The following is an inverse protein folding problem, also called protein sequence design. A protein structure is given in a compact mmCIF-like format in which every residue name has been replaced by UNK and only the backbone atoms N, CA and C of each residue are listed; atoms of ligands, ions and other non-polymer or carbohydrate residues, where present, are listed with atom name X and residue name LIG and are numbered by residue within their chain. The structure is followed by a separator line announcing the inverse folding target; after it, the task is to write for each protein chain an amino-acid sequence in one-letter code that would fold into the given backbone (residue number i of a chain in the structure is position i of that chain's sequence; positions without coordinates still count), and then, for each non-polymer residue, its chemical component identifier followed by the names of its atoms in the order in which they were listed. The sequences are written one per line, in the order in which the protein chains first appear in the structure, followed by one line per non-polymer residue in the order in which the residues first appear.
data_IF_187847554967
#
_entry.id   IF_187847554967
#
_cell.length_a   1.000
_cell.length_b   1.000
_cell.length_c   1.000
_cell.angle_alpha   90.00
_cell.angle_beta   90.00
_cell.angle_gamma   90.00
#
_symmetry.space_group_name_H-M   'P 1'
#
loop_
_entity.id
_entity.type
_entity.pdbx_description
1 polymer ?
#
# COMPACT_ATOMS: atom_id res chain seq x y z
N UNK A 1 32.12 -30.38 54.01
CA UNK A 1 32.46 -30.69 52.59
C UNK A 1 31.17 -30.67 51.71
N UNK A 2 30.01 -31.18 52.35
CA UNK A 2 28.91 -31.46 51.74
C UNK A 2 28.15 -30.30 51.27
N UNK A 3 28.44 -29.23 51.67
CA UNK A 3 28.39 -27.83 50.90
C UNK A 3 28.63 -27.15 49.98
N UNK A 4 29.89 -27.24 49.79
CA UNK A 4 30.51 -26.98 48.36
C UNK A 4 30.85 -28.02 47.38
N UNK A 5 30.36 -29.27 47.48
CA UNK A 5 29.82 -30.55 46.42
C UNK A 5 28.28 -29.54 45.75
N UNK A 6 27.48 -28.88 46.07
CA UNK A 6 26.07 -29.10 45.90
C UNK A 6 26.11 -27.53 45.06
N UNK A 7 26.79 -26.58 45.72
CA UNK A 7 27.25 -25.33 44.88
C UNK A 7 27.72 -25.31 43.39
N UNK A 8 28.73 -26.23 43.26
CA UNK A 8 28.78 -26.73 42.21
C UNK A 8 28.64 -27.34 41.09
N UNK A 9 27.70 -28.13 41.50
CA UNK A 9 26.50 -28.82 40.49
C UNK A 9 24.89 -28.31 40.20
N UNK A 10 24.62 -27.11 41.09
CA UNK A 10 24.17 -26.31 40.93
C UNK A 10 24.45 -24.97 39.58
N UNK A 11 25.91 -24.43 40.31
CA UNK A 11 26.93 -23.82 38.59
C UNK A 11 26.68 -24.73 37.05
N UNK A 12 27.17 -25.74 37.28
CA UNK A 12 27.03 -26.37 36.12
C UNK A 12 25.62 -26.52 35.25
N UNK A 13 24.58 -26.94 36.00
CA UNK A 13 23.21 -27.03 35.92
C UNK A 13 22.70 -25.46 35.26
N UNK A 14 22.98 -24.37 35.72
CA UNK A 14 22.80 -23.07 35.57
C UNK A 14 23.37 -22.80 34.02
N UNK A 15 24.69 -23.05 34.18
CA UNK A 15 25.46 -22.90 32.79
C UNK A 15 24.87 -23.58 31.43
N UNK A 16 24.53 -24.93 31.85
CA UNK A 16 24.54 -25.45 30.81
C UNK A 16 22.71 -25.20 30.09
N UNK A 17 21.97 -24.87 31.28
CA UNK A 17 20.76 -24.06 31.19
C UNK A 17 20.86 -22.77 30.36
N UNK A 18 22.15 -21.86 30.63
CA UNK A 18 22.18 -20.47 29.85
C UNK A 18 22.96 -21.08 28.19
N UNK A 19 23.20 -21.77 28.60
CA UNK A 19 23.84 -22.04 26.96
C UNK A 19 22.90 -22.64 26.01
N UNK A 20 22.11 -23.25 26.08
CA UNK A 20 20.97 -24.21 25.98
C UNK A 20 20.00 -22.68 25.07
N UNK A 21 19.97 -22.02 25.94
CA UNK A 21 18.57 -20.62 25.59
C UNK A 21 19.37 -19.88 24.52
N UNK A 22 21.51 -19.41 24.98
CA UNK A 22 22.06 -18.60 24.37
C UNK A 22 21.29 -19.60 22.28
N UNK A 23 22.02 -21.08 22.54
CA UNK A 23 21.92 -21.47 21.36
C UNK A 23 20.09 -21.51 20.81
N UNK A 24 18.63 -21.13 21.41
CA UNK A 24 17.82 -20.80 20.87
C UNK A 24 17.67 -19.59 20.22
N UNK A 25 18.05 -18.30 20.91
CA UNK A 25 18.23 -17.37 20.12
C UNK A 25 18.88 -16.88 19.20
N UNK A 26 20.60 -17.82 19.38
CA UNK A 26 21.00 -17.87 17.64
C UNK A 26 20.18 -18.22 16.56
N UNK A 27 19.57 -19.13 16.86
CA UNK A 27 18.45 -20.12 16.08
C UNK A 27 17.70 -18.97 15.28
N UNK A 28 16.92 -18.48 16.43
CA UNK A 28 15.33 -18.00 16.23
C UNK A 28 16.21 -16.46 15.09
N UNK A 29 17.29 -15.85 15.52
CA UNK A 29 17.64 -14.48 15.06
C UNK A 29 18.09 -14.92 13.23
N UNK A 30 18.84 -16.22 13.33
CA UNK A 30 19.23 -16.68 11.49
C UNK A 30 17.69 -17.00 11.33
N UNK A 31 16.98 -17.52 11.58
CA UNK A 31 15.90 -17.56 10.83
C UNK A 31 15.34 -17.00 10.88
N UNK A 32 14.89 -15.41 11.51
CA UNK A 32 14.66 -14.39 10.84
C UNK A 32 15.45 -13.32 10.03
N UNK A 33 16.65 -13.65 9.87
CA UNK A 33 17.10 -13.41 8.60
C UNK A 33 17.52 -13.84 7.84
N UNK A 34 17.07 -15.00 7.36
CA UNK A 34 16.83 -15.34 6.50
C UNK A 34 15.16 -15.78 5.55
N UNK A 35 14.29 -15.75 6.84
CA UNK A 35 13.34 -15.67 6.19
C UNK A 35 12.74 -14.15 5.82
N UNK A 36 13.79 -12.84 5.73
CA UNK A 36 13.23 -11.90 5.30
C UNK A 36 13.18 -11.79 3.92
N UNK A 37 11.65 -12.66 3.05
CA UNK A 37 11.77 -12.30 1.73
C UNK A 37 12.40 -11.53 1.28
N UNK A 38 13.48 -11.56 0.34
CA UNK A 38 13.94 -10.41 -0.58
C UNK A 38 12.60 -9.82 -0.77
N UNK A 39 12.19 -8.59 -0.65
CA UNK A 39 12.16 -7.54 -1.59
C UNK A 39 12.39 -7.28 -2.45
N UNK A 40 11.64 -7.93 -3.26
CA UNK A 40 12.42 -7.14 -5.14
C UNK A 40 11.73 -5.95 -5.00
N UNK A 41 12.60 -4.87 -4.94
CA UNK A 41 12.19 -3.80 -5.39
C UNK A 41 11.93 -3.86 -6.99
N UNK A 42 11.00 -3.56 -7.31
CA UNK A 42 10.67 -3.35 -8.91
C UNK A 42 11.38 -1.96 -8.99
N UNK A 43 12.61 -1.84 -9.16
CA UNK A 43 12.40 -0.74 -10.44
C UNK A 43 11.31 -0.06 -11.40
N UNK A 44 10.86 0.50 -11.29
CA UNK A 44 10.33 1.12 -11.95
C UNK A 44 11.15 1.42 -13.36
N UNK A 45 10.73 1.18 -14.26
CA UNK A 45 11.36 1.53 -15.46
C UNK A 45 10.63 2.72 -15.93
N UNK A 46 12.06 4.18 -16.20
CA UNK A 46 11.47 5.29 -16.52
C UNK A 46 10.37 5.25 -17.45
N UNK A 47 9.76 6.74 -17.38
CA UNK A 47 8.53 6.85 -17.87
C UNK A 47 8.95 6.99 -19.26
N UNK A 48 7.93 5.90 -20.17
CA UNK A 48 8.78 6.31 -22.03
C UNK A 48 7.45 6.53 -22.77
N UNK A 49 6.36 7.32 -22.58
CA UNK A 49 5.43 7.93 -22.99
C UNK A 49 5.32 9.39 -22.96
N UNK A 50 4.64 10.07 -24.02
CA UNK A 50 4.50 11.30 -24.81
C UNK A 50 3.53 12.19 -23.67
N UNK A 51 3.56 12.81 -22.48
CA UNK A 51 2.65 13.34 -21.46
C UNK A 51 1.72 14.51 -22.19
N UNK A 52 2.11 15.09 -23.08
CA UNK A 52 1.46 15.89 -24.03
C UNK A 52 1.18 15.77 -25.21
N UNK A 53 0.12 14.78 -25.70
CA UNK A 53 0.49 14.46 -27.10
C UNK A 53 -0.18 15.69 -27.89
N UNK A 54 0.07 15.28 -29.17
CA UNK A 54 -0.55 16.48 -30.18
C UNK A 54 -1.63 16.66 -30.84
N UNK A 55 -2.17 14.97 -31.33
CA UNK A 55 -3.02 14.55 -31.84
C UNK A 55 -3.99 13.18 -31.11
N UNK A 56 -4.76 12.95 -31.38
CA UNK A 56 -6.11 11.44 -30.94
C UNK A 56 -4.97 10.30 -30.72
N UNK A 57 -4.45 10.38 -32.05
CA UNK A 57 -3.53 8.67 -31.92
C UNK A 57 -2.83 8.82 -31.55
N UNK A 58 -2.07 9.89 -31.37
CA UNK A 58 -0.61 9.78 -30.16
C UNK A 58 -1.14 10.01 -28.44
N UNK A 59 -2.56 10.64 -28.51
CA UNK A 59 -3.07 10.73 -27.17
C UNK A 59 -3.35 9.40 -26.78
N UNK A 60 -4.24 8.27 -27.81
CA UNK A 60 -4.40 7.23 -27.36
C UNK A 60 -3.01 6.46 -27.12
N UNK A 61 -2.05 6.14 -28.21
CA UNK A 61 -1.18 5.48 -27.79
C UNK A 61 -0.67 5.66 -26.17
N UNK A 62 -0.94 6.66 -26.14
CA UNK A 62 0.41 7.23 -24.85
C UNK A 62 -0.26 6.88 -23.34
N UNK A 63 -2.00 6.97 -23.84
CA UNK A 63 -2.77 6.89 -23.07
C UNK A 63 -2.64 4.79 -22.51
N UNK A 64 -2.45 4.64 -23.85
CA UNK A 64 -2.41 2.66 -23.43
C UNK A 64 -0.92 2.39 -23.10
N UNK A 65 0.17 3.14 -22.99
CA UNK A 65 1.89 2.75 -22.76
C UNK A 65 1.60 3.09 -21.16
N UNK A 66 0.47 4.31 -21.28
CA UNK A 66 0.71 5.13 -19.51
C UNK A 66 -0.32 3.56 -18.63
N UNK A 67 -1.62 3.51 -19.29
CA UNK A 67 -2.19 2.02 -19.11
C UNK A 67 -1.71 0.97 -18.76
N UNK A 68 -0.40 0.37 -19.49
CA UNK A 68 0.57 -0.74 -18.86
C UNK A 68 1.30 -0.57 -18.22
N UNK A 69 1.62 0.40 -17.79
CA UNK A 69 2.57 0.72 -16.74
C UNK A 69 2.33 0.50 -15.45
N UNK A 70 0.76 1.23 -15.20
CA UNK A 70 0.16 1.27 -13.76
C UNK A 70 0.12 0.64 -12.58
N UNK A 71 0.85 0.80 -11.49
CA UNK A 71 1.22 -0.09 -10.48
C UNK A 71 -0.24 -0.47 -10.24
N UNK A 72 -1.07 0.13 -9.97
CA UNK A 72 -2.24 -0.89 -9.79
C UNK A 72 -3.27 -0.75 -11.40
N UNK A 73 -3.86 -1.65 -11.70
CA UNK A 73 -4.86 -2.45 -12.78
C UNK A 73 -6.23 -2.00 -12.61
N UNK A 74 -7.02 -1.73 -13.51
CA UNK A 74 -8.53 -1.85 -13.20
C UNK A 74 -8.77 -2.78 -12.77
N UNK A 75 -10.10 -3.48 -12.36
CA UNK A 75 -10.54 -4.65 -11.72
C UNK A 75 -9.82 -5.58 -10.99
N UNK A 76 -8.54 -5.25 -10.52
CA UNK A 76 -7.94 -5.94 -9.90
C UNK A 76 -7.65 -5.47 -8.63
N UNK A 77 -7.46 -6.69 -7.72
CA UNK A 77 -7.17 -6.68 -6.07
C UNK A 77 -6.19 -6.86 -5.49
N UNK A 78 -6.12 -6.22 -4.54
CA UNK A 78 -4.63 -6.29 -3.71
C UNK A 78 -4.52 -6.17 -2.57
N UNK A 79 -3.94 -6.97 -1.52
CA UNK A 79 -3.63 -7.10 -0.14
C UNK A 79 -3.14 -5.73 0.16
N UNK A 80 -3.03 -5.04 1.32
CA UNK A 80 -2.69 -3.69 2.03
C UNK A 80 -1.29 -3.86 2.06
N UNK A 81 -0.80 -4.88 1.94
CA UNK A 81 1.14 -5.68 1.71
C UNK A 81 1.58 -4.96 1.15
N UNK A 82 0.62 -5.50 -0.26
CA UNK A 82 1.12 -5.51 -1.82
C UNK A 82 1.35 -3.98 -1.90
N UNK A 83 0.28 -2.95 -1.70
CA UNK A 83 0.00 -1.86 -1.81
C UNK A 83 1.08 -0.91 -1.30
N UNK A 84 1.55 -1.55 0.10
CA UNK A 84 2.69 -0.92 0.81
C UNK A 84 4.07 -1.14 0.20
N UNK A 85 4.23 -2.19 -0.16
CA UNK A 85 5.29 -2.25 -1.12
C UNK A 85 5.35 -1.53 -2.24
N UNK A 86 4.63 -1.67 -3.05
CA UNK A 86 4.56 -0.81 -4.11
C UNK A 86 4.57 0.66 -4.28
N UNK A 87 3.56 1.40 -3.33
CA UNK A 87 4.10 3.10 -2.92
C UNK A 87 4.74 3.35 -2.05
N UNK A 88 5.30 2.22 -0.59
CA UNK A 88 5.95 2.44 0.18
C UNK A 88 5.78 3.02 1.56
N UNK A 89 6.24 3.86 2.46
CA UNK A 89 5.86 4.25 3.58
C UNK A 89 5.53 5.85 3.64
N UNK A 90 6.20 6.24 2.38
CA UNK A 90 6.36 7.80 2.40
C UNK A 90 4.92 8.37 1.90
N UNK A 91 4.48 9.84 2.13
CA UNK A 91 3.96 10.51 1.47
C UNK A 91 3.47 10.40 -0.55
N UNK A 92 2.65 10.06 -0.92
CA UNK A 92 2.68 10.07 -2.60
C UNK A 92 1.11 10.47 -2.93
N UNK A 93 1.68 11.11 -4.41
CA UNK A 93 -0.10 11.52 -5.02
C UNK A 93 0.37 9.89 -5.89
N UNK A 94 -1.42 9.79 -5.86
CA UNK A 94 -2.02 8.79 -6.85
C UNK A 94 -2.71 9.34 -7.71
N UNK A 95 -2.33 9.62 -8.88
CA UNK A 95 -2.83 9.46 -10.25
C UNK A 95 -3.70 8.38 -11.02
N UNK A 96 -5.23 8.92 -10.51
CA UNK A 96 -5.74 7.62 -11.19
C UNK A 96 -6.35 8.61 -12.78
N UNK A 97 -6.89 7.07 -13.63
CA UNK A 97 -8.14 7.60 -14.55
C UNK A 97 -9.82 7.51 -13.98
N UNK A 98 -9.94 8.62 -14.92
CA UNK A 98 -11.33 9.06 -14.44
C UNK A 98 -12.19 7.72 -14.90
N UNK A 99 -13.52 7.59 -14.24
CA UNK A 99 -14.54 6.23 -14.80
C UNK A 99 -14.10 5.11 -14.13
N UNK A 100 -13.51 5.08 -12.32
CA UNK A 100 -13.80 3.82 -11.24
C UNK A 100 -13.68 4.43 -10.01
N UNK A 101 -13.38 3.33 -9.09
CA UNK A 101 -13.62 3.29 -8.17
C UNK A 101 -12.56 2.57 -7.55
N UNK A 102 -12.08 3.12 -5.96
CA UNK A 102 -11.14 2.42 -5.12
C UNK A 102 -12.02 1.44 -4.35
N UNK A 103 -12.34 0.60 -3.73
CA UNK A 103 -12.83 -0.16 -3.15
C UNK A 103 -12.34 -1.23 -2.18
N UNK A 104 -12.75 -0.88 -0.94
CA UNK A 104 -12.23 -1.81 0.36
C UNK A 104 -13.16 -3.32 0.29
N UNK A 105 -12.27 -4.50 -0.51
CA UNK A 105 -13.05 -5.91 -0.41
C UNK A 105 -12.84 -6.86 0.50
N UNK A 106 -13.43 -7.50 0.87
CA UNK A 106 -14.38 -8.19 1.95
C UNK A 106 -13.63 -7.68 3.02
N UNK A 107 -14.59 -7.20 4.09
CA UNK A 107 -14.69 -7.70 5.85
C UNK A 107 -15.58 -8.82 5.96
N UNK A 108 -14.94 -10.10 5.91
CA UNK A 108 -15.95 -11.16 6.45
C UNK A 108 -16.96 -10.71 7.38
N UNK A 109 -18.11 -11.15 6.71
CA UNK A 109 -19.49 -11.11 7.14
C UNK A 109 -20.10 -9.92 7.90
N UNK A 110 -20.75 -9.36 6.99
CA UNK A 110 -22.16 -8.05 7.30
C UNK A 110 -21.78 -6.47 7.51
N UNK A 111 -20.33 -6.48 7.13
CA UNK A 111 -19.76 -5.29 7.48
C UNK A 111 -19.37 -3.96 5.79
N UNK A 112 -19.70 -2.99 5.88
CA UNK A 112 -20.17 -2.21 5.22
C UNK A 112 -19.16 -1.98 4.01
N UNK A 113 -19.77 -2.41 3.06
CA UNK A 113 -18.76 -1.83 1.63
C UNK A 113 -18.64 -0.49 1.31
N UNK A 114 -17.22 -0.13 1.34
CA UNK A 114 -16.68 1.05 1.51
C UNK A 114 -15.91 1.72 0.66
N UNK A 115 -16.35 2.77 -0.40
CA UNK A 115 -15.95 2.68 -1.82
C UNK A 115 -15.76 4.14 -2.13
N UNK A 116 -14.53 4.67 -2.78
CA UNK A 116 -13.96 6.04 -3.16
C UNK A 116 -14.30 6.07 -4.70
N UNK A 117 -15.24 7.05 -4.99
CA UNK A 117 -15.39 7.69 -6.31
C UNK A 117 -14.94 7.97 -7.18
N UNK A 118 -13.36 7.69 -7.62
CA UNK A 118 -12.76 8.82 -8.70
C UNK A 118 -13.02 9.61 -9.15
N UNK A 119 -14.47 9.00 -10.33
CA UNK A 119 -15.10 9.67 -11.31
C UNK A 119 -15.63 11.20 -10.56
N UNK A 120 -15.84 11.26 -9.33
CA UNK A 120 -16.88 12.48 -8.78
C UNK A 120 -15.94 13.84 -8.19
N UNK A 121 -14.10 13.27 -8.79
CA UNK A 121 -13.60 14.30 -8.81
C UNK A 121 -13.15 14.84 -10.21
N UNK A 122 -13.23 16.07 -9.82
CA UNK A 122 -12.67 17.30 -11.44
C UNK A 122 -11.86 16.82 -12.19
N UNK A 123 -12.22 16.56 -13.38
CA UNK A 123 -10.81 16.00 -14.96
C UNK A 123 -9.06 16.37 -14.37
N UNK A 124 -8.90 17.62 -14.15
CA UNK A 124 -7.64 18.18 -13.47
C UNK A 124 -7.04 17.54 -12.56
N UNK A 125 -7.96 16.69 -11.35
CA UNK A 125 -7.93 16.37 -10.28
C UNK A 125 -8.05 14.65 -9.55
N UNK A 126 -8.01 14.32 -10.41
CA UNK A 126 -7.76 12.20 -10.15
C UNK A 126 -6.86 12.27 -9.33
N UNK A 127 -6.26 13.02 -8.32
CA UNK A 127 -5.21 12.50 -7.71
C UNK A 127 -5.49 12.34 -6.62
N UNK A 128 -5.19 11.37 -5.74
CA UNK A 128 -5.34 10.78 -4.75
C UNK A 128 -3.97 11.01 -3.95
N UNK A 129 -4.49 11.42 -2.65
CA UNK A 129 -3.24 11.60 -1.48
C UNK A 129 -3.17 10.16 -0.75
N UNK A 130 -2.37 9.31 -1.01
CA UNK A 130 -1.64 8.84 -0.46
C UNK A 130 -0.99 8.17 0.84
N UNK A 131 -1.24 8.50 2.72
CA UNK A 131 -0.58 8.49 3.32
C UNK A 131 -0.20 6.84 4.21
N UNK A 132 0.45 6.91 4.58
CA UNK A 132 0.69 5.36 5.73
C UNK A 132 0.77 5.91 6.81
N UNK A 133 0.52 4.97 7.84
CA UNK A 133 0.69 5.65 9.37
C UNK A 133 0.71 3.96 9.94
N UNK A 134 2.41 3.95 10.45
CA UNK A 134 2.52 2.81 10.95
C UNK A 134 2.16 3.20 12.98
N UNK A 135 1.03 2.61 13.05
CA UNK A 135 0.50 2.56 14.31
C UNK A 135 1.43 0.72 15.23
N UNK A 136 1.75 1.26 16.21
CA UNK A 136 1.95 -0.34 16.72
C UNK A 136 1.27 -1.47 16.74
N UNK A 137 0.36 -1.41 16.73
CA UNK A 137 -0.88 -2.75 16.17
C UNK A 137 -1.48 -2.80 15.16
N UNK A 138 -1.02 -2.10 14.56
CA UNK A 138 -1.77 -1.98 13.19
C UNK A 138 -1.23 -0.83 12.05
N UNK A 139 -0.81 -1.60 10.47
CA UNK A 139 -0.34 -0.21 9.51
C UNK A 139 -1.48 0.04 9.01
N UNK A 140 -1.64 1.13 8.73
CA UNK A 140 -3.06 1.99 8.48
C UNK A 140 -2.64 2.58 7.25
N UNK A 141 -2.79 2.43 6.04
CA UNK A 141 -2.83 2.99 4.72
C UNK A 141 -4.27 3.74 4.14
N UNK A 142 -3.77 4.86 3.56
CA UNK A 142 -4.99 5.68 3.32
C UNK A 142 -5.06 6.55 2.17
N UNK A 143 -6.05 6.41 1.79
CA UNK A 143 -6.23 7.68 0.23
C UNK A 143 -7.35 8.93 0.56
N UNK A 144 -7.04 9.51 -0.08
CA UNK A 144 -7.80 10.56 0.43
C UNK A 144 -7.54 11.80 -0.76
N UNK A 145 -8.95 12.53 -0.50
CA UNK A 145 -8.84 13.51 -1.58
C UNK A 145 -7.69 14.61 -1.47
N UNK A 146 -7.52 15.54 -2.62
CA UNK A 146 -6.28 16.23 -2.33
C UNK A 146 -6.85 17.32 -1.59
N UNK A 147 -6.63 17.91 -0.85
CA UNK A 147 -6.78 19.37 0.11
C UNK A 147 -7.31 18.78 0.83
N UNK A 148 -7.96 17.82 0.98
CA UNK A 148 -8.44 17.12 2.69
C UNK A 148 -7.62 16.58 3.85
N UNK A 149 -8.10 17.44 4.58
CA UNK A 149 -6.37 17.16 5.91
C UNK A 149 -7.40 16.44 7.06
N UNK A 150 -8.50 16.83 7.01
CA UNK A 150 -9.85 15.77 8.24
C UNK A 150 -10.76 14.92 7.76
N UNK A 151 -10.93 14.07 7.97
CA UNK A 151 -12.06 13.11 7.90
C UNK A 151 -13.37 13.27 7.96
N UNK A 152 -14.02 14.86 7.48
CA UNK A 152 -15.23 15.26 7.46
C UNK A 152 -16.37 14.01 7.13
N UNK A 153 -16.45 12.98 7.11
CA UNK A 153 -17.17 11.71 6.27
C UNK A 153 -18.41 11.91 7.11
N UNK A 154 -18.71 12.33 8.28
CA UNK A 154 -19.99 11.98 9.24
C UNK A 154 -20.37 13.24 8.87
N UNK A 155 -20.63 14.54 8.38
CA UNK A 155 -21.41 15.06 7.65
C UNK A 155 -21.82 15.50 6.28
N UNK A 156 -21.77 14.57 5.42
CA UNK A 156 -21.84 14.89 3.80
C UNK A 156 -23.44 13.62 3.68
N UNK A 157 -24.36 14.44 3.15
CA UNK A 157 -25.27 13.36 1.89
C UNK A 157 -24.92 13.04 1.11
N UNK A 158 -23.62 12.96 0.69
CA UNK A 158 -22.67 12.77 -0.74
C UNK A 158 -22.18 10.93 -0.42
N UNK A 159 -22.43 10.41 -0.92
CA UNK A 159 -22.74 8.79 -0.52
C UNK A 159 -21.02 8.30 -0.53
N UNK A 160 -19.98 9.52 -1.09
CA UNK A 160 -18.58 8.91 -1.53
C UNK A 160 -17.65 9.66 0.33
N UNK A 161 -16.77 8.39 0.50
CA UNK A 161 -15.97 8.27 2.00
C UNK A 161 -15.08 9.58 1.41
N UNK A 162 -14.64 10.38 2.03
CA UNK A 162 -13.32 12.00 1.94
C UNK A 162 -12.26 11.04 1.97
N UNK A 163 -12.19 9.93 3.15
CA UNK A 163 -10.98 9.26 2.94
C UNK A 163 -11.33 7.93 3.31
N UNK A 164 -10.49 6.70 2.42
CA UNK A 164 -10.58 5.48 2.55
C UNK A 164 -9.29 4.80 3.49
N UNK A 165 -9.99 3.88 4.47
CA UNK A 165 -8.90 3.67 5.78
C UNK A 165 -8.47 2.38 5.42
N UNK A 166 -7.38 1.50 5.19
CA UNK A 166 -7.10 0.16 4.85
C UNK A 166 -6.25 -0.76 6.35
N UNK A 167 -6.03 -1.40 6.83
CA UNK A 167 -5.56 -2.27 7.64
C UNK A 167 -4.63 -3.44 7.29
N UNK A 168 -3.27 -3.83 7.89
CA UNK A 168 -2.87 -4.73 7.18
C UNK A 168 -3.74 -5.70 6.41
N UNK A 169 -5.08 -6.59 6.75
CA UNK A 169 -5.31 -7.62 6.60
C UNK A 169 -6.75 -7.33 5.46
N UNK A 170 -6.24 -5.91 4.44
CA UNK A 170 -7.71 -5.40 3.88
C UNK A 170 -7.34 -5.74 2.88
N UNK A 171 -8.11 -6.13 2.16
CA UNK A 171 -8.43 -6.53 0.31
C UNK A 171 -8.93 -5.19 -0.21
N UNK A 172 -8.14 -4.55 -0.73
CA UNK A 172 -8.32 -3.60 -1.99
C UNK A 172 -8.77 -3.58 -3.21
N UNK A 173 -9.80 -3.64 -4.12
CA UNK A 173 -9.75 -3.43 -5.51
C UNK A 173 -9.81 -2.21 -5.87
N UNK A 174 -9.31 -1.87 -6.69
CA UNK A 174 -9.02 -0.57 -7.74
C UNK A 174 -10.09 -1.02 -9.03
N UNK A 175 -10.57 -0.27 -9.14
CA UNK A 175 -11.82 -0.51 -10.61
C UNK A 175 -11.16 0.82 -11.46
N UNK A 176 -9.87 1.24 -11.47
CA UNK A 176 -9.84 2.38 -12.35
C UNK A 176 -8.54 1.80 -12.22
N UNK A 177 -7.27 2.39 -13.62
CA UNK A 177 -6.09 2.27 -13.39
C UNK A 177 -5.50 3.41 -12.62
N UNK A 178 -4.31 3.56 -12.35
CA UNK A 178 -3.80 4.02 -10.63
C UNK A 178 -2.30 3.94 -10.74
N UNK A 179 -1.54 4.89 -10.61
CA UNK A 179 0.13 5.07 -10.79
C UNK A 179 0.64 6.55 -10.04
N UNK A 180 1.96 6.53 -9.92
CA UNK A 180 2.32 7.90 -9.16
C UNK A 180 2.81 8.76 -10.25
N UNK A 181 2.44 8.18 -11.50
CA UNK A 181 3.08 9.23 -12.50
C UNK A 181 1.82 9.90 -13.38
N UNK A 182 1.41 11.25 -13.43
CA UNK A 182 0.42 11.62 -14.19
C UNK A 182 0.08 10.79 -15.77
N UNK A 183 -1.36 10.85 -16.09
CA UNK A 183 -1.91 10.14 -16.98
C UNK A 183 -1.55 11.49 -18.46
N UNK A 184 -1.11 10.87 -19.77
CA UNK A 184 -0.99 12.24 -20.84
C UNK A 184 -2.62 13.07 -20.37
N UNK A 185 -2.34 14.35 -21.07
CA UNK A 185 -2.89 15.20 -20.99
C UNK A 185 -3.88 15.18 -22.36
N UNK A 186 -5.31 15.16 -22.22
CA UNK A 186 -5.79 15.27 -23.80
C UNK A 186 -5.77 16.76 -24.42
N UNK A 187 -5.50 16.50 -25.85
CA UNK A 187 -5.31 18.15 -26.66
C UNK A 187 -6.66 19.20 -26.23
N UNK A 188 -6.33 20.13 -26.00
CA UNK A 188 -7.44 21.11 -25.54
C UNK A 188 -8.54 21.31 -26.98
N UNK A 189 -7.73 20.94 -28.41
CA UNK A 189 -8.68 21.10 -29.46
C UNK A 189 -9.88 19.51 -29.24
N UNK A 190 -9.55 18.75 -28.31
CA UNK A 190 -10.32 17.61 -28.28
C UNK A 190 -11.11 17.46 -26.88
N UNK A 191 -11.06 18.46 -25.96
CA UNK A 191 -12.00 18.47 -24.60
C UNK A 191 -13.32 19.11 -24.85
#
# INVERSE_FOLDING_TARGET
MKNIKKKITNYKKTFIFLTIILFCLISLSIYCLTNKKEIKIIENKHITWNQTPSNEEEYNESLQRWKNQCIFKQGNEYTGDEVRNKLGKSWKTLYCLDGGNIIKGNLKEGHLKVEYKVSSLKENNYNLDYCYFYNLYNDVMNFKRPMVSSDNSIFFKDPSPIRLIFTYGSLIKFDTYCDTTPPPTKPSHMR
#
